data_IF_669934286569
#
_entry.id   IF_669934286569
#
_cell.length_a   1.000
_cell.length_b   1.000
_cell.length_c   1.000
_cell.angle_alpha   90.00
_cell.angle_beta   90.00
_cell.angle_gamma   90.00
#
_symmetry.space_group_name_H-M   'P 1'
#
loop_
_entity.id
_entity.type
_entity.pdbx_description
1 polymer ?
#
# COMPACT_ATOMS: atom_id res chain seq x y z
N UNK A 1 61.37 -40.24 -44.49
CA UNK A 1 59.91 -38.90 -43.99
C UNK A 1 59.81 -38.43 -42.96
N UNK A 2 59.27 -37.71 -42.57
CA UNK A 2 59.65 -36.31 -42.92
C UNK A 2 58.97 -35.53 -41.36
N UNK A 3 60.04 -34.42 -41.21
CA UNK A 3 59.44 -33.55 -40.34
C UNK A 3 58.54 -32.81 -39.60
N UNK A 4 58.14 -32.68 -38.58
CA UNK A 4 57.44 -31.50 -37.55
C UNK A 4 57.90 -30.99 -36.72
N UNK A 5 58.56 -30.24 -36.31
CA UNK A 5 58.05 -28.39 -35.72
C UNK A 5 57.49 -28.67 -34.43
N UNK A 6 58.29 -28.86 -32.98
CA UNK A 6 59.09 -27.23 -32.66
C UNK A 6 57.95 -26.42 -33.07
N UNK A 7 57.05 -25.98 -32.02
CA UNK A 7 56.03 -24.62 -31.76
C UNK A 7 55.57 -24.83 -30.71
N UNK A 8 55.81 -24.79 -29.69
CA UNK A 8 55.38 -24.91 -28.06
C UNK A 8 56.05 -24.41 -27.07
N UNK A 9 56.92 -23.51 -27.57
CA UNK A 9 57.75 -22.59 -25.85
C UNK A 9 57.87 -21.21 -26.10
N UNK A 10 56.51 -20.92 -26.80
CA UNK A 10 56.36 -19.19 -26.75
C UNK A 10 54.90 -18.91 -26.16
N UNK A 11 54.38 -19.79 -25.21
CA UNK A 11 52.80 -19.62 -24.42
C UNK A 11 53.25 -19.30 -22.92
N UNK A 12 54.37 -19.95 -22.47
CA UNK A 12 54.66 -19.88 -20.84
C UNK A 12 54.60 -18.95 -20.19
N UNK A 13 55.48 -17.75 -21.47
CA UNK A 13 55.39 -16.47 -20.22
C UNK A 13 53.94 -15.74 -19.88
N UNK A 14 52.98 -16.43 -20.84
CA UNK A 14 51.92 -15.18 -20.56
C UNK A 14 50.81 -16.30 -19.41
N UNK A 15 51.01 -17.17 -19.60
CA UNK A 15 50.33 -18.21 -18.05
C UNK A 15 50.55 -17.88 -16.70
N UNK A 16 51.84 -17.79 -16.83
CA UNK A 16 52.67 -17.13 -15.39
C UNK A 16 52.46 -15.60 -14.77
N UNK A 17 52.06 -14.87 -15.84
CA UNK A 17 51.19 -13.67 -15.63
C UNK A 17 50.05 -13.55 -14.95
N UNK A 18 49.43 -14.64 -15.42
CA UNK A 18 47.98 -14.72 -14.80
C UNK A 18 47.83 -15.15 -13.34
N UNK A 19 48.77 -16.12 -12.96
CA UNK A 19 48.84 -16.39 -11.42
C UNK A 19 49.40 -15.52 -10.68
N UNK A 20 49.79 -14.05 -10.97
CA UNK A 20 50.36 -13.21 -9.87
C UNK A 20 49.89 -11.79 -9.57
N UNK A 21 47.54 -12.39 -10.14
CA UNK A 21 47.16 -11.34 -10.09
C UNK A 21 46.40 -11.93 -8.74
N UNK A 22 46.72 -11.12 -7.36
CA UNK A 22 46.17 -10.95 -6.80
C UNK A 22 44.14 -10.59 -6.72
N UNK A 23 43.75 -10.63 -5.90
CA UNK A 23 42.54 -10.43 -5.95
C UNK A 23 42.06 -8.81 -5.25
N UNK A 24 42.46 -8.11 -5.69
CA UNK A 24 42.38 -6.41 -5.36
C UNK A 24 40.85 -6.27 -4.77
N UNK A 25 40.60 -6.66 -3.77
CA UNK A 25 39.42 -6.16 -2.92
C UNK A 25 38.91 -4.66 -2.43
N UNK A 26 38.27 -4.05 -4.14
CA UNK A 26 38.55 -2.91 -4.21
C UNK A 26 37.54 -2.50 -4.15
N UNK A 27 36.17 -3.36 -2.94
CA UNK A 27 34.93 -2.25 -2.59
C UNK A 27 35.03 -1.85 -1.48
N UNK A 28 34.85 -0.85 -1.34
CA UNK A 28 34.15 -0.20 0.38
C UNK A 28 33.31 -0.96 0.51
N UNK A 29 32.81 -1.71 1.26
CA UNK A 29 32.04 -2.33 1.90
C UNK A 29 31.26 -1.46 3.50
N UNK A 30 30.40 -0.29 3.34
CA UNK A 30 29.61 0.03 4.39
C UNK A 30 28.70 -1.11 4.91
N UNK A 31 28.78 -1.49 6.19
CA UNK A 31 27.87 -2.41 7.15
C UNK A 31 26.92 -1.77 7.89
N UNK A 32 25.99 -1.37 7.63
CA UNK A 32 24.72 -1.18 8.37
C UNK A 32 25.30 -1.22 9.88
N UNK A 33 25.76 -0.30 11.06
CA UNK A 33 25.82 -0.96 12.24
C UNK A 33 24.27 -0.26 13.46
N UNK A 34 24.05 -1.07 13.68
CA UNK A 34 22.46 -0.31 14.78
C UNK A 34 22.72 -0.34 15.87
N UNK A 35 23.08 -1.29 16.35
CA UNK A 35 23.75 -1.72 17.70
C UNK A 35 24.34 -0.75 18.61
N UNK A 36 24.62 0.57 18.06
CA UNK A 36 24.92 1.51 19.08
C UNK A 36 24.45 2.16 19.56
N UNK A 37 24.16 2.75 21.05
CA UNK A 37 23.14 3.45 21.74
C UNK A 37 23.14 4.63 21.18
N UNK A 38 22.13 5.37 21.29
CA UNK A 38 22.10 7.06 20.97
C UNK A 38 21.71 7.37 22.12
N UNK A 39 21.82 8.40 22.79
CA UNK A 39 21.19 9.08 24.05
C UNK A 39 21.33 10.19 23.65
N UNK A 40 19.89 11.29 24.16
CA UNK A 40 19.34 12.81 24.67
C UNK A 40 19.90 12.87 25.80
N UNK A 41 20.39 13.47 26.62
CA UNK A 41 20.93 14.05 28.05
C UNK A 41 20.52 13.22 28.97
N UNK A 42 21.36 11.55 28.09
CA UNK A 42 21.79 10.32 29.33
C UNK A 42 20.34 9.28 29.27
N UNK A 43 19.32 9.64 28.23
CA UNK A 43 18.27 8.98 28.04
C UNK A 43 18.22 8.32 26.80
N UNK A 44 18.13 6.53 26.73
CA UNK A 44 18.14 6.12 25.39
C UNK A 44 17.13 5.96 24.66
N UNK A 45 17.41 6.78 23.09
CA UNK A 45 16.29 7.03 21.99
C UNK A 45 15.87 5.45 21.52
N UNK A 46 14.57 5.07 21.47
CA UNK A 46 13.96 3.92 20.94
C UNK A 46 14.22 4.22 19.57
N UNK A 47 14.45 3.37 18.63
CA UNK A 47 14.58 3.49 17.14
C UNK A 47 15.70 4.11 16.51
N UNK A 48 16.77 4.96 17.52
CA UNK A 48 17.03 6.00 16.63
C UNK A 48 18.12 5.81 15.09
N UNK A 49 18.23 4.49 14.93
CA UNK A 49 18.70 4.03 13.53
C UNK A 49 17.46 3.65 12.65
N UNK A 50 16.13 3.86 12.67
CA UNK A 50 15.18 3.67 12.25
C UNK A 50 14.94 4.67 10.90
N UNK A 51 15.59 6.01 10.45
CA UNK A 51 15.74 7.15 10.19
C UNK A 51 14.52 7.88 9.62
N UNK A 52 14.46 9.07 9.15
CA UNK A 52 13.59 9.42 9.19
C UNK A 52 12.41 9.05 8.37
N UNK A 53 10.88 9.26 8.31
CA UNK A 53 9.52 9.02 7.60
C UNK A 53 8.94 10.20 7.55
N UNK A 54 8.83 10.38 5.74
CA UNK A 54 8.23 11.65 5.30
C UNK A 54 7.09 11.85 4.96
N UNK A 55 6.52 10.22 4.48
CA UNK A 55 5.11 10.66 3.63
C UNK A 55 4.63 9.35 3.72
N UNK A 56 4.81 8.94 5.44
CA UNK A 56 3.71 6.95 5.81
C UNK A 56 2.76 7.19 5.02
N UNK A 57 2.68 5.74 4.62
CA UNK A 57 1.33 5.04 4.85
C UNK A 57 1.53 3.83 5.16
N UNK A 58 0.66 3.14 6.48
CA UNK A 58 0.98 2.51 7.51
C UNK A 58 0.49 1.33 7.57
N UNK A 59 0.69 0.14 8.12
CA UNK A 59 -0.12 -0.95 7.75
C UNK A 59 -0.12 -2.10 9.04
N UNK A 60 -0.63 -2.86 9.05
CA UNK A 60 -0.51 -3.65 10.24
C UNK A 60 -0.34 -5.25 9.98
N UNK A 61 0.34 -5.99 10.00
CA UNK A 61 0.41 -7.07 9.84
C UNK A 61 1.44 -8.51 10.85
N UNK A 62 0.95 -9.82 11.13
CA UNK A 62 2.14 -10.30 11.98
C UNK A 62 3.17 -10.59 10.99
N UNK A 63 4.51 -10.00 11.72
CA UNK A 63 5.71 -10.81 10.51
C UNK A 63 6.51 -11.43 10.57
N UNK A 64 6.16 -11.96 12.14
CA UNK A 64 7.48 -12.57 12.78
C UNK A 64 6.83 -14.30 13.69
N UNK A 65 5.25 -13.93 13.17
CA UNK A 65 3.96 -15.16 13.76
C UNK A 65 4.07 -15.49 14.93
N UNK A 66 4.53 -14.25 15.93
CA UNK A 66 4.11 -14.24 17.29
C UNK A 66 2.80 -14.19 17.77
N UNK A 67 1.97 -13.75 17.10
CA UNK A 67 -0.02 -13.32 17.14
C UNK A 67 0.09 -12.38 17.37
N UNK A 68 1.02 -11.02 17.44
CA UNK A 68 0.72 -9.78 17.43
C UNK A 68 0.94 -9.16 16.43
N UNK A 69 0.43 -8.06 16.01
CA UNK A 69 0.17 -7.17 14.59
C UNK A 69 1.68 -6.09 15.26
N UNK A 70 2.11 -6.77 13.82
CA UNK A 70 3.17 -5.61 13.69
C UNK A 70 3.20 -3.87 12.63
N UNK A 71 4.17 -3.40 12.79
CA UNK A 71 4.20 -2.23 12.34
C UNK A 71 4.63 -2.00 10.63
N UNK A 72 4.13 -1.92 9.82
CA UNK A 72 4.29 -1.39 8.46
C UNK A 72 4.16 -0.13 7.96
N UNK A 73 5.39 0.43 7.41
CA UNK A 73 5.68 1.68 7.17
C UNK A 73 6.31 2.06 5.56
N UNK A 74 5.17 2.37 4.58
CA UNK A 74 5.81 2.97 3.29
C UNK A 74 5.87 3.85 3.41
N UNK A 75 7.04 4.57 3.02
CA UNK A 75 7.66 5.84 2.91
C UNK A 75 7.52 6.37 1.57
N UNK A 76 6.58 7.21 1.14
CA UNK A 76 6.23 7.22 -0.44
C UNK A 76 7.07 8.59 -1.15
N UNK A 77 7.65 9.28 -0.11
CA UNK A 77 8.38 10.14 -0.43
C UNK A 77 9.54 9.04 -0.75
N UNK A 78 10.47 8.77 0.21
CA UNK A 78 11.92 7.95 -0.09
C UNK A 78 11.52 6.58 -0.87
N UNK A 79 10.31 6.43 -1.26
CA UNK A 79 9.90 4.66 -2.10
C UNK A 79 10.86 3.88 -1.08
N UNK A 80 10.57 4.08 0.36
CA UNK A 80 11.46 2.80 1.30
C UNK A 80 10.29 2.18 2.27
N UNK A 81 10.38 1.19 2.67
CA UNK A 81 9.75 -0.08 3.76
C UNK A 81 10.72 0.17 5.02
N UNK A 82 9.49 0.32 5.99
CA UNK A 82 10.38 0.46 7.05
C UNK A 82 9.86 -0.66 8.00
N UNK A 83 10.20 -1.54 8.92
CA UNK A 83 9.33 -2.46 9.76
C UNK A 83 9.74 -2.07 11.19
N UNK A 84 8.73 -2.73 11.91
CA UNK A 84 8.84 -2.53 13.20
C UNK A 84 8.02 -3.60 13.79
N UNK A 85 9.21 -4.43 14.98
CA UNK A 85 7.96 -5.62 15.62
C UNK A 85 7.35 -5.00 16.62
N UNK A 86 6.40 -6.19 16.81
CA UNK A 86 5.54 -5.09 18.18
C UNK A 86 5.92 -6.47 19.51
N UNK A 87 6.83 -6.09 20.12
CA UNK A 87 7.33 -6.63 21.34
C UNK A 87 6.64 -6.25 22.78
N UNK A 88 5.59 -5.77 22.49
CA UNK A 88 4.22 -5.48 23.33
C UNK A 88 4.12 -6.66 24.16
N UNK A 89 2.57 -6.76 24.83
CA UNK A 89 1.44 -7.39 24.75
C UNK A 89 0.72 -7.57 23.61
N UNK A 90 -0.59 -8.59 23.71
CA UNK A 90 -1.02 -8.90 22.27
C UNK A 90 -2.21 -7.44 22.07
N UNK A 91 -2.75 -6.68 22.88
CA UNK A 91 -3.56 -5.94 22.67
C UNK A 91 -2.58 -4.55 23.21
N UNK A 92 -1.34 -4.07 23.42
CA UNK A 92 -0.45 -3.37 23.93
C UNK A 92 0.87 -2.68 23.18
N UNK A 93 0.04 -1.59 21.78
CA UNK A 93 1.05 -1.24 21.18
C UNK A 93 1.92 0.14 21.24
N UNK A 94 2.62 -0.24 22.32
CA UNK A 94 3.50 0.91 22.61
C UNK A 94 4.86 0.27 22.54
N UNK A 95 5.39 -0.51 21.93
CA UNK A 95 6.76 -1.22 22.00
C UNK A 95 7.07 -1.74 20.90
N UNK A 96 7.48 -0.86 19.88
CA UNK A 96 7.68 -0.94 18.77
C UNK A 96 9.66 -1.01 18.58
N UNK A 97 9.65 -2.19 18.10
CA UNK A 97 11.01 -2.46 18.06
C UNK A 97 11.77 -2.53 16.55
N UNK A 98 12.08 -1.59 15.89
CA UNK A 98 12.71 -1.39 14.29
C UNK A 98 13.65 -2.41 13.86
N UNK A 99 13.13 -2.98 12.84
CA UNK A 99 13.73 -4.79 12.53
C UNK A 99 14.13 -4.49 10.45
N UNK A 100 15.13 -3.70 10.52
CA UNK A 100 15.13 -3.90 8.76
C UNK A 100 15.06 -4.74 8.44
N UNK A 101 15.72 -5.74 9.02
CA UNK A 101 15.75 -7.36 8.03
C UNK A 101 14.64 -8.09 7.64
N UNK A 102 13.43 -7.52 8.47
CA UNK A 102 12.00 -7.84 7.38
C UNK A 102 11.99 -7.25 6.44
N UNK A 103 12.59 -6.23 6.11
CA UNK A 103 12.26 -5.43 4.60
C UNK A 103 12.44 -6.28 3.66
N UNK A 104 13.29 -7.57 3.69
CA UNK A 104 13.64 -7.99 2.55
C UNK A 104 12.70 -9.48 2.10
N UNK A 105 11.33 -9.42 3.43
CA UNK A 105 10.77 -10.23 3.23
C UNK A 105 9.56 -9.77 2.56
N UNK A 106 9.42 -8.55 1.87
CA UNK A 106 8.12 -7.83 0.81
C UNK A 106 9.02 -7.97 -0.26
N UNK A 107 7.63 -8.07 -1.10
CA UNK A 107 8.14 -7.42 -2.87
C UNK A 107 8.50 -6.06 -3.15
N UNK A 108 9.29 -5.77 -4.33
CA UNK A 108 9.31 -4.94 -4.75
C UNK A 108 7.73 -3.98 -4.59
N UNK A 109 7.79 -2.67 -4.00
CA UNK A 109 6.28 -2.54 -3.10
C UNK A 109 6.32 -1.07 -4.50
N UNK A 110 5.17 -1.26 -5.04
CA UNK A 110 4.62 -0.44 -6.18
C UNK A 110 3.67 0.82 -5.80
N UNK A 111 3.92 2.20 -5.67
CA UNK A 111 3.70 2.98 -5.17
C UNK A 111 2.45 3.71 -3.93
N UNK A 112 1.95 2.38 -3.37
CA UNK A 112 1.56 2.10 -1.85
C UNK A 112 1.48 0.69 -1.69
N UNK A 113 1.32 0.37 -0.59
CA UNK A 113 1.10 -1.08 -0.21
C UNK A 113 -0.21 -0.67 1.17
N UNK A 114 -1.14 -1.58 1.21
CA UNK A 114 -2.44 -2.05 1.46
C UNK A 114 -2.45 -3.64 2.50
N UNK A 115 -2.89 -3.71 3.17
CA UNK A 115 -3.13 -5.23 3.57
C UNK A 115 -4.33 -5.70 4.33
N UNK A 116 -4.84 -6.49 3.99
CA UNK A 116 -5.66 -6.97 4.23
C UNK A 116 -6.10 -8.81 3.91
N UNK A 117 -6.59 -9.54 5.43
CA UNK A 117 -6.73 -11.00 4.92
C UNK A 117 -7.61 -11.22 4.33
N UNK A 118 -7.47 -11.23 3.04
CA UNK A 118 -8.69 -11.31 1.72
C UNK A 118 -9.57 -13.06 2.16
N UNK A 119 -8.61 -13.93 2.33
CA UNK A 119 -8.84 -14.86 2.33
C UNK A 119 -9.01 -15.81 3.93
N UNK A 120 -9.24 -14.57 4.71
CA UNK A 120 -9.61 -15.07 5.99
C UNK A 120 -8.91 -16.57 6.99
N UNK A 121 -7.68 -16.39 6.52
CA UNK A 121 -6.54 -17.54 6.97
C UNK A 121 -6.04 -16.48 8.14
N UNK A 122 -6.17 -15.52 8.66
CA UNK A 122 -5.52 -14.84 9.90
C UNK A 122 -4.06 -14.43 9.37
N UNK A 123 -3.72 -14.31 8.33
CA UNK A 123 -2.75 -13.22 7.81
C UNK A 123 -3.12 -12.50 6.83
N UNK A 124 -2.76 -11.15 7.21
CA UNK A 124 -2.85 -10.12 6.13
C UNK A 124 -1.77 -10.23 4.52
N UNK A 125 -2.76 -10.24 3.68
CA UNK A 125 -2.11 -10.30 2.02
C UNK A 125 -2.14 -8.32 2.09
N UNK A 126 -0.98 -8.56 0.70
CA UNK A 126 -0.55 -7.27 -0.02
C UNK A 126 -1.02 -6.99 -0.21
N UNK A 127 -1.38 -6.08 -0.83
CA UNK A 127 -1.88 -5.18 -2.35
C UNK A 127 -1.63 -3.94 -2.48
N UNK A 128 -0.91 -3.72 -3.57
CA UNK A 128 -0.30 -2.66 -4.05
C UNK A 128 -0.75 -2.83 -5.91
N UNK A 129 -0.11 -1.13 -6.38
CA UNK A 129 -0.49 -0.33 -7.64
C UNK A 129 0.50 -2.07 -8.51
N UNK A 130 -0.45 -2.10 -9.69
CA UNK A 130 -0.02 -3.35 -10.36
C UNK A 130 0.92 -2.78 -11.27
N UNK A 131 1.64 -3.12 -11.71
CA UNK A 131 2.95 -3.10 -12.95
C UNK A 131 2.36 -3.21 -14.30
N UNK A 132 1.66 -3.40 -14.55
CA UNK A 132 0.30 -3.61 -15.80
C UNK A 132 -0.33 -2.27 -16.32
N UNK A 133 -0.31 -2.73 -17.45
CA UNK A 133 -1.15 -1.37 -17.92
C UNK A 133 -2.67 -1.86 -18.57
N UNK A 134 -3.85 -1.45 -18.12
CA UNK A 134 -3.96 -0.11 -17.64
C UNK A 134 -3.73 -0.08 -16.08
N UNK A 135 -3.98 1.04 -15.40
CA UNK A 135 -3.43 1.22 -13.69
C UNK A 135 -4.52 0.36 -12.92
N UNK A 136 -4.13 -0.48 -12.27
CA UNK A 136 -4.87 -1.17 -11.24
C UNK A 136 -4.09 -1.75 -10.24
N UNK A 137 -4.98 -2.95 -9.22
CA UNK A 137 -4.48 -3.48 -8.49
C UNK A 137 -3.39 -4.93 -8.65
N UNK A 138 -2.68 -5.00 -7.85
CA UNK A 138 -2.20 -6.43 -7.83
C UNK A 138 -2.06 -7.49 -6.70
N UNK A 139 -2.47 -8.61 -6.20
CA UNK A 139 -2.64 -8.88 -4.86
C UNK A 139 -2.15 -10.22 -4.70
N UNK A 140 -1.06 -9.94 -3.41
CA UNK A 140 0.15 -11.12 -3.00
C UNK A 140 -0.12 -11.73 -1.64
N UNK A 141 -0.48 -12.53 -1.81
CA UNK A 141 -0.59 -13.75 -0.91
C UNK A 141 0.27 -13.73 0.61
N UNK A 142 -0.25 -13.88 1.42
CA UNK A 142 0.68 -14.27 2.31
C UNK A 142 1.14 -15.36 3.15
N UNK A 143 2.25 -16.29 2.58
CA UNK A 143 2.32 -17.44 2.90
C UNK A 143 3.59 -17.83 3.89
N UNK A 144 3.19 -16.80 4.92
CA UNK A 144 4.10 -16.86 5.77
C UNK A 144 3.84 -18.72 6.55
N UNK A 145 4.60 -18.85 7.16
CA UNK A 145 4.94 -20.39 7.89
C UNK A 145 6.20 -20.55 9.07
N UNK A 146 6.13 -21.12 10.24
CA UNK A 146 6.81 -20.97 11.02
C UNK A 146 8.47 -21.64 10.79
N UNK A 147 8.24 -22.26 9.27
CA UNK A 147 9.73 -22.83 8.84
C UNK A 147 10.14 -21.62 7.58
N UNK A 148 9.08 -20.84 7.04
CA UNK A 148 10.26 -20.06 6.30
C UNK A 148 10.18 -18.65 6.43
N UNK A 149 9.17 -18.06 7.30
CA UNK A 149 9.05 -16.86 8.30
C UNK A 149 8.05 -16.59 7.11
N UNK A 150 7.89 -14.60 6.48
CA UNK A 150 7.23 -14.14 5.95
C UNK A 150 7.65 -14.35 4.25
N UNK A 151 6.85 -14.92 3.79
CA UNK A 151 6.36 -14.79 2.56
C UNK A 151 5.70 -14.58 1.61
N UNK A 152 5.40 -14.06 0.55
CA UNK A 152 4.17 -13.21 -0.07
C UNK A 152 4.28 -14.31 -2.09
N UNK A 153 3.17 -14.48 -2.11
CA UNK A 153 3.06 -15.04 -3.45
C UNK A 153 2.21 -14.47 -4.11
N UNK A 154 2.58 -14.03 -6.05
CA UNK A 154 1.38 -13.34 -6.55
C UNK A 154 0.50 -13.70 -7.14
N UNK A 155 -0.56 -13.47 -6.34
CA UNK A 155 -2.15 -14.68 -6.76
C UNK A 155 -2.59 -13.96 -8.00
N UNK A 156 -2.26 -12.20 -8.14
CA UNK A 156 -3.34 -11.67 -9.02
C UNK A 156 -2.74 -10.33 -9.57
N UNK A 157 -2.00 -10.58 -10.85
CA UNK A 157 -0.93 -9.56 -11.35
C UNK A 157 -1.54 -8.37 -11.55
N UNK A 158 -3.29 -8.41 -11.54
CA UNK A 158 -4.41 -6.97 -12.52
C UNK A 158 -5.39 -7.92 -11.96
N UNK A 159 -6.29 -7.16 -11.10
CA UNK A 159 -7.78 -7.09 -10.27
C UNK A 159 -8.02 -6.93 -11.25
N UNK A 160 -9.66 -7.72 -11.48
CA UNK A 160 -10.53 -7.12 -12.75
C UNK A 160 -11.78 -7.49 -11.73
N UNK A 161 -12.89 -6.89 -12.36
CA UNK A 161 -14.45 -6.45 -11.71
C UNK A 161 -15.22 -6.79 -13.54
N UNK A 162 -16.79 -7.55 -12.59
CA UNK A 162 -17.47 -7.80 -14.04
C UNK A 162 -18.10 -6.30 -14.39
N UNK A 163 -18.25 -5.67 -15.13
CA UNK A 163 -19.01 -4.26 -15.84
C UNK A 163 -19.72 -4.74 -17.11
N UNK A 164 -21.27 -4.82 -16.90
CA UNK A 164 -21.70 -4.84 -18.12
C UNK A 164 -21.54 -5.86 -18.79
N UNK A 165 -21.34 -6.85 -18.09
CA UNK A 165 -20.78 -8.31 -18.28
C UNK A 165 -19.50 -8.45 -19.70
N UNK A 166 -18.36 -7.44 -18.98
CA UNK A 166 -17.57 -7.06 -19.96
C UNK A 166 -16.66 -6.99 -18.72
N UNK A 167 -15.33 -8.36 -18.32
CA UNK A 167 -14.10 -7.94 -17.72
C UNK A 167 -13.79 -6.01 -17.80
N UNK A 168 -13.70 -5.79 -16.35
CA UNK A 168 -12.89 -4.28 -16.73
C UNK A 168 -11.55 -4.30 -15.79
N UNK A 169 -10.41 -3.46 -15.45
CA UNK A 169 -9.86 -3.50 -14.49
C UNK A 169 -10.44 -2.61 -13.37
N UNK A 170 -10.01 -2.80 -12.27
CA UNK A 170 -10.38 -2.31 -10.66
C UNK A 170 -9.46 -1.41 -10.72
N UNK A 171 -10.20 0.01 -11.11
CA UNK A 171 -8.87 1.52 -11.30
C UNK A 171 -8.23 1.30 -9.76
N UNK A 172 -7.28 1.19 -9.73
CA UNK A 172 -6.20 2.55 -8.72
C UNK A 172 -5.11 3.13 -9.30
N UNK A 173 -4.64 4.20 -9.14
CA UNK A 173 -3.63 4.93 -9.70
C UNK A 173 -2.41 5.07 -7.91
N UNK A 174 -0.95 5.53 -8.82
CA UNK A 174 0.01 6.07 -7.32
C UNK A 174 -0.72 6.59 -6.39
N UNK A 175 -2.17 7.78 -6.77
CA UNK A 175 -2.92 9.13 -5.81
C UNK A 175 -3.94 8.46 -5.85
N UNK A 176 -4.63 7.51 -6.33
CA UNK A 176 -6.30 7.23 -6.03
C UNK A 176 -5.87 5.81 -5.25
N UNK A 177 -5.88 5.27 -4.31
CA UNK A 177 -5.37 4.33 -3.63
C UNK A 177 -7.00 4.13 -2.96
N UNK A 178 -7.22 3.21 -3.17
CA UNK A 178 -8.92 2.28 -2.87
C UNK A 178 -8.95 2.02 -1.17
N UNK A 179 -9.96 1.90 -0.49
CA UNK A 179 -10.47 1.27 0.25
C UNK A 179 -10.44 0.15 0.52
N UNK A 180 -10.50 -0.82 1.19
CA UNK A 180 -10.79 -2.88 1.57
C UNK A 180 -11.63 -2.69 2.95
N UNK A 181 -12.76 -3.48 2.74
CA UNK A 181 -13.45 -3.52 4.08
C UNK A 181 -14.35 -4.66 3.26
N UNK A 182 -15.19 -5.28 4.43
CA UNK A 182 -16.34 -6.08 4.47
C UNK A 182 -17.67 -5.00 4.07
N UNK A 183 -18.41 -4.41 3.25
CA UNK A 183 -19.44 -3.23 3.08
C UNK A 183 -20.05 -3.89 3.04
N UNK A 184 -20.48 -5.01 2.61
CA UNK A 184 -22.02 -5.59 2.42
C UNK A 184 -22.03 -6.74 3.92
N UNK A 185 -21.33 -6.98 4.21
CA UNK A 185 -21.42 -7.56 5.81
C UNK A 185 -21.46 -9.00 5.26
N UNK A 186 -21.15 -9.91 4.37
CA UNK A 186 -20.83 -10.95 3.57
C UNK A 186 -19.89 -11.81 4.19
N UNK A 187 -19.18 -10.98 4.86
CA UNK A 187 -17.67 -12.12 4.74
C UNK A 187 -16.57 -11.72 4.05
N UNK A 188 -16.64 -11.05 2.76
CA UNK A 188 -15.44 -11.57 2.08
C UNK A 188 -15.22 -9.94 1.56
N UNK A 189 -13.65 -9.51 1.08
CA UNK A 189 -13.07 -8.30 1.07
C UNK A 189 -13.87 -7.95 -0.62
N UNK A 190 -14.39 -6.95 -0.15
CA UNK A 190 -15.18 -5.54 -0.87
C UNK A 190 -14.10 -4.41 -1.41
N UNK A 191 -13.94 -4.03 -1.82
CA UNK A 191 -13.36 -2.75 -2.42
C UNK A 191 -14.08 -1.12 -2.61
N UNK A 192 -14.04 -0.54 -1.81
CA UNK A 192 -14.68 0.99 -2.54
C UNK A 192 -12.89 1.30 -3.61
N UNK A 193 -13.29 2.12 -4.44
CA UNK A 193 -12.76 2.68 -4.84
C UNK A 193 -12.85 3.96 -5.94
N UNK A 194 -11.93 4.55 -6.78
CA UNK A 194 -12.14 5.72 -7.89
C UNK A 194 -12.70 5.37 -8.80
N UNK A 195 -13.17 6.37 -9.82
CA UNK A 195 -13.57 6.13 -10.88
C UNK A 195 -12.38 6.89 -12.01
N UNK A 196 -11.89 5.93 -12.33
CA UNK A 196 -10.58 6.50 -14.02
C UNK A 196 -10.92 7.93 -14.26
N UNK A 197 -12.15 8.40 -14.15
CA UNK A 197 -11.93 10.14 -14.29
C UNK A 197 -12.36 10.86 -12.79
N UNK A 198 -11.61 11.89 -12.88
CA UNK A 198 -11.67 12.88 -11.44
C UNK A 198 -13.24 13.12 -11.03
N UNK A 199 -14.35 12.21 -10.77
CA UNK A 199 -15.61 12.80 -10.90
C UNK A 199 -16.01 13.52 -9.82
N UNK A 200 -15.09 13.25 -8.57
CA UNK A 200 -15.54 12.86 -6.80
C UNK A 200 -16.36 12.40 -6.31
N UNK A 201 -16.64 10.81 -7.05
CA UNK A 201 -17.29 9.98 -6.56
C UNK A 201 -17.06 8.54 -6.29
N UNK A 202 -17.03 7.65 -5.84
CA UNK A 202 -16.77 6.56 -5.09
C UNK A 202 -17.60 5.14 -5.51
N UNK A 203 -16.42 4.33 -6.20
CA UNK A 203 -16.48 3.29 -7.07
C UNK A 203 -17.26 2.17 -5.90
N UNK A 204 -18.34 1.20 -5.84
CA UNK A 204 -18.45 -0.32 -5.04
C UNK A 204 -18.12 -0.94 -5.68
N UNK A 205 -17.36 -1.93 -5.78
CA UNK A 205 -16.92 -3.06 -5.96
C UNK A 205 -17.00 -3.90 -5.08
N UNK A 206 -17.87 -5.11 -5.59
CA UNK A 206 -18.44 -5.85 -4.47
C UNK A 206 -17.91 -7.38 -4.68
N UNK A 207 -17.28 -8.01 -4.23
CA UNK A 207 -16.62 -9.10 -4.04
C UNK A 207 -17.91 -10.40 -3.82
N UNK A 208 -17.74 -10.98 -4.54
CA UNK A 208 -18.87 -12.43 -5.02
C UNK A 208 -18.24 -13.67 -4.23
N UNK A 209 -17.62 -13.19 -3.54
CA UNK A 209 -16.85 -14.84 -3.13
C UNK A 209 -17.67 -16.00 -2.34
N UNK A 210 -18.41 -15.41 -1.43
CA UNK A 210 -19.05 -15.49 -0.50
C UNK A 210 -20.39 -16.03 -1.43
N UNK A 211 -20.67 -15.11 -1.67
CA UNK A 211 -22.23 -15.27 -3.04
C UNK A 211 -22.16 -16.64 -3.87
N UNK A 212 -20.46 -16.69 -4.66
CA UNK A 212 -20.54 -17.83 -5.08
C UNK A 212 -20.24 -18.98 -5.03
N UNK A 213 -19.12 -18.96 -3.61
CA UNK A 213 -18.26 -20.08 -2.74
C UNK A 213 -18.88 -20.82 -1.57
N UNK A 214 -19.07 -19.55 -0.66
CA UNK A 214 -19.60 -19.53 0.50
C UNK A 214 -18.23 -19.24 1.47
N UNK A 215 -17.10 -18.80 0.66
CA UNK A 215 -15.73 -18.79 1.17
C UNK A 215 -15.77 -17.18 1.03
N UNK A 216 -14.46 -16.94 1.87
CA UNK A 216 -13.88 -15.60 1.62
C UNK A 216 -12.70 -15.61 0.26
N UNK A 217 -12.28 -16.93 0.22
CA UNK A 217 -10.74 -16.73 -0.45
C UNK A 217 -10.60 -16.63 -2.01
N UNK A 218 -11.76 -15.84 -2.61
CA UNK A 218 -11.47 -15.57 -3.78
C UNK A 218 -11.76 -14.00 -4.47
N UNK A 219 -11.27 -13.83 -5.11
CA UNK A 219 -11.05 -12.43 -5.54
C UNK A 219 -11.89 -12.54 -7.02
N UNK A 220 -13.38 -12.03 -6.80
CA UNK A 220 -14.15 -12.59 -7.97
C UNK A 220 -15.44 -10.74 -7.81
N UNK A 221 -15.12 -9.83 -8.39
CA UNK A 221 -15.93 -8.61 -8.21
C UNK A 221 -16.16 -8.15 -9.20
N UNK A 222 -17.29 -7.94 -9.30
CA UNK A 222 -18.62 -7.11 -9.86
C UNK A 222 -18.24 -5.24 -9.43
N UNK A 223 -18.50 -4.39 -10.93
CA UNK A 223 -19.33 -3.49 -10.61
C UNK A 223 -20.57 -3.14 -9.85
N UNK A 224 -20.96 -3.16 -8.74
CA UNK A 224 -22.22 -3.08 -8.27
C UNK A 224 -22.43 -1.50 -8.22
N UNK A 225 -22.21 -0.24 -7.61
CA UNK A 225 -22.29 0.80 -7.67
C UNK A 225 -21.20 2.01 -8.35
N UNK A 226 -21.64 2.60 -9.03
CA UNK A 226 -21.20 4.36 -9.71
C UNK A 226 -20.67 4.76 -8.71
N UNK A 227 -21.74 5.00 -7.54
CA UNK A 227 -21.79 5.90 -6.73
C UNK A 227 -22.23 5.32 -5.23
N UNK A 228 -21.30 4.64 -4.63
CA UNK A 228 -21.20 4.88 -3.08
C UNK A 228 -21.77 5.93 -2.63
N UNK A 229 -22.50 5.65 -1.10
CA UNK A 229 -22.50 6.30 -0.14
C UNK A 229 -24.23 7.10 -1.17
N UNK A 230 -24.09 7.18 -2.08
CA UNK A 230 -24.81 8.29 -2.71
C UNK A 230 -24.54 9.88 -2.78
N UNK A 231 -23.33 9.84 -2.55
CA UNK A 231 -22.79 11.37 -2.98
C UNK A 231 -21.53 11.45 -4.09
N UNK A 232 -21.07 12.56 -3.75
CA UNK A 232 -19.65 12.87 -4.57
C UNK A 232 -18.79 14.56 -3.80
N UNK A 233 -18.06 13.97 -3.41
CA UNK A 233 -16.69 15.09 -3.57
C UNK A 233 -16.95 16.07 -4.11
N UNK A 234 -16.63 17.48 -3.75
CA UNK A 234 -16.60 18.49 -4.21
C UNK A 234 -14.98 18.38 -5.18
N UNK A 235 -15.48 18.58 -6.78
CA UNK A 235 -14.02 18.46 -7.51
C UNK A 235 -13.17 19.25 -7.98
N UNK A 236 -12.18 19.11 -7.80
CA UNK A 236 -11.19 20.57 -7.16
C UNK A 236 -10.14 20.39 -5.84
N UNK A 237 -10.27 19.77 -4.93
CA UNK A 237 -9.83 19.54 -3.89
C UNK A 237 -10.34 20.30 -2.99
N UNK A 238 -11.47 19.42 -1.92
CA UNK A 238 -11.90 20.09 -0.96
C UNK A 238 -12.06 18.79 -0.21
N UNK A 239 -12.24 18.77 0.96
CA UNK A 239 -12.75 17.74 2.00
C UNK A 239 -14.26 18.23 2.22
N UNK A 240 -14.70 18.28 1.18
CA UNK A 240 -16.34 18.64 1.64
C UNK A 240 -17.17 17.80 0.75
N UNK A 241 -18.01 17.68 0.85
CA UNK A 241 -19.10 16.72 -0.16
C UNK A 241 -19.74 18.09 -1.08
N UNK A 242 -19.41 18.07 -2.34
CA UNK A 242 -19.70 18.67 -3.17
C UNK A 242 -21.67 18.73 -3.42
N UNK A 243 -21.99 17.53 -2.94
CA UNK A 243 -23.27 16.74 -2.89
C UNK A 243 -24.11 15.74 -2.83
N UNK A 244 -24.91 15.75 -1.96
CA UNK A 244 -25.37 14.49 -1.77
C UNK A 244 -26.64 14.42 -2.57
N UNK A 245 -27.08 13.22 -2.51
CA UNK A 245 -27.94 12.44 -3.59
C UNK A 245 -28.00 12.85 -5.48
N UNK A 246 -26.73 13.28 -5.61
CA UNK A 246 -26.61 14.27 -6.50
C UNK A 246 -27.20 12.64 -8.34
N UNK A 247 -27.23 13.06 -9.25
CA UNK A 247 -27.89 11.76 -10.08
C UNK A 247 -26.33 11.42 -10.53
N UNK A 248 -25.97 10.11 -10.16
CA UNK A 248 -24.85 9.56 -10.01
C UNK A 248 -24.72 8.95 -11.41
N UNK A 249 -24.54 9.78 -12.27
CA UNK A 249 -24.53 9.91 -13.71
C UNK A 249 -25.60 9.28 -14.11
N UNK A 250 -26.19 9.69 -14.97
CA UNK A 250 -26.78 9.70 -16.16
C UNK A 250 -27.11 11.84 -16.06
N UNK A 251 -26.34 12.51 -16.67
CA UNK A 251 -26.58 13.90 -17.01
C UNK A 251 -25.53 15.01 -16.06
N UNK A 252 -25.06 15.51 -16.13
CA UNK A 252 -24.91 16.96 -15.19
C UNK A 252 -26.66 18.10 -15.37
N UNK A 253 -26.47 18.74 -14.98
CA UNK A 253 -26.86 19.79 -14.03
C UNK A 253 -25.50 21.52 -14.24
N UNK A 254 -26.16 22.36 -15.26
CA UNK A 254 -25.26 23.32 -14.96
C UNK A 254 -25.72 24.44 -14.03
N UNK A 255 -24.81 24.65 -13.19
CA UNK A 255 -24.99 25.66 -12.28
C UNK A 255 -24.41 25.63 -10.91
N UNK A 256 -23.51 26.47 -10.64
CA UNK A 256 -22.76 26.38 -9.22
C UNK A 256 -23.03 27.50 -8.19
N UNK A 257 -23.66 27.10 -7.55
CA UNK A 257 -23.92 28.21 -6.24
C UNK A 257 -22.70 28.98 -5.48
N UNK A 258 -22.12 30.33 -5.55
CA UNK A 258 -21.50 30.98 -5.24
C UNK A 258 -20.46 30.87 -3.72
N UNK A 259 -19.44 30.99 -3.58
CA UNK A 259 -18.03 31.04 -3.15
C UNK A 259 -18.11 31.51 -1.66
N UNK A 260 -18.32 30.89 -0.69
CA UNK A 260 -18.95 31.72 0.98
C UNK A 260 -17.20 31.43 1.05
N UNK A 261 -17.40 32.68 1.89
CA UNK A 261 -15.54 33.11 2.24
C UNK A 261 -14.89 32.78 3.24
N UNK A 262 -13.77 32.09 2.63
CA UNK A 262 -12.64 31.77 4.02
C UNK A 262 -12.12 32.12 4.51
N UNK A 263 -11.62 32.16 5.81
CA UNK A 263 -10.65 32.84 6.29
C UNK A 263 -9.30 33.13 5.81
N UNK A 264 -8.43 33.84 5.63
CA UNK A 264 -7.17 34.36 5.18
C UNK A 264 -6.21 33.36 6.12
N UNK A 265 -5.47 32.30 5.34
CA UNK A 265 -4.70 31.03 6.04
C UNK A 265 -3.53 31.39 6.18
N UNK A 266 -2.41 31.23 7.15
CA UNK A 266 -1.00 31.44 6.89
C UNK A 266 -0.12 30.13 6.30
N UNK A 267 0.39 30.00 5.22
CA UNK A 267 1.04 29.49 4.50
C UNK A 267 1.88 28.29 5.03
N UNK A 268 2.87 29.15 6.46
CA UNK A 268 3.62 28.58 7.33
C UNK A 268 3.62 26.72 7.95
N UNK A 269 1.99 26.66 8.24
CA UNK A 269 1.82 25.75 9.12
C UNK A 269 1.15 24.91 8.35
N UNK A 270 1.64 24.47 6.76
CA UNK A 270 1.17 23.38 5.83
C UNK A 270 1.94 21.83 6.16
N UNK A 271 1.50 21.06 6.69
CA UNK A 271 2.29 19.77 5.53
C UNK A 271 2.25 20.30 3.98
N UNK A 272 4.18 20.39 3.33
CA UNK A 272 3.95 20.66 1.62
C UNK A 272 3.43 20.13 0.88
N UNK A 273 2.94 18.74 1.20
CA UNK A 273 2.76 18.06 -0.11
C UNK A 273 1.87 16.62 0.63
N UNK A 274 0.73 16.32 0.68
CA UNK A 274 -0.44 15.54 -0.10
C UNK A 274 -0.39 15.21 -1.09
N UNK A 275 -0.06 14.13 -2.17
CA UNK A 275 0.21 13.83 -3.03
C UNK A 275 -1.08 13.15 -3.59
N UNK A 276 -2.12 12.64 -2.67
CA UNK A 276 -3.15 11.72 -3.12
C UNK A 276 -4.53 12.66 -3.38
N UNK A 277 -4.76 12.32 -4.22
CA UNK A 277 -6.03 12.99 -5.18
C UNK A 277 -7.53 13.44 -3.85
N UNK A 278 -7.67 12.16 -3.54
CA UNK A 278 -7.92 12.06 -2.17
C UNK A 278 -7.71 10.14 -1.34
N UNK A 279 -7.84 10.05 -0.14
CA UNK A 279 -7.40 8.85 0.24
C UNK A 279 -8.91 8.74 1.44
N UNK A 280 -9.38 7.57 1.15
CA UNK A 280 -10.46 6.77 1.90
C UNK A 280 -10.08 5.85 2.91
N UNK A 281 -10.62 5.96 4.00
CA UNK A 281 -10.48 4.92 5.11
C UNK A 281 -11.86 4.37 5.60
N UNK A 282 -12.24 3.48 5.67
CA UNK A 282 -13.39 3.09 6.06
C UNK A 282 -13.80 2.16 7.84
N UNK A 283 -14.86 2.54 7.72
CA UNK A 283 -14.73 1.86 9.48
C UNK A 283 -16.36 2.31 9.65
N UNK A 284 -16.86 1.14 11.13
CA UNK A 284 -18.19 1.78 11.49
C UNK A 284 -17.47 2.43 12.30
N UNK A 285 -18.27 3.76 12.32
CA UNK A 285 -17.89 4.68 13.45
C UNK A 285 -19.01 4.59 14.52
N UNK A 286 -20.35 4.54 14.37
CA UNK A 286 -21.29 4.42 15.57
C UNK A 286 -22.22 3.39 16.00
N UNK A 287 -21.50 2.21 15.03
CA UNK A 287 -21.98 1.20 16.22
C UNK A 287 -23.34 0.12 15.02
N UNK A 288 -23.37 0.59 14.00
CA UNK A 288 -24.77 0.36 13.03
C UNK A 288 -24.40 -1.07 12.42
N UNK A 289 -23.21 -0.74 12.04
CA UNK A 289 -22.52 -2.39 10.89
C UNK A 289 -22.82 -1.72 9.42
N UNK A 290 -22.79 -0.84 9.36
CA UNK A 290 -22.91 0.19 7.83
C UNK A 290 -21.53 0.47 8.00
N UNK A 291 -20.42 0.83 7.07
CA UNK A 291 -19.15 1.18 6.90
C UNK A 291 -19.37 3.06 6.49
N UNK A 292 -19.05 3.84 7.80
CA UNK A 292 -18.34 5.61 6.97
C UNK A 292 -17.08 5.43 6.54
N UNK A 293 -17.00 6.52 6.27
CA UNK A 293 -16.10 7.39 5.81
C UNK A 293 -15.07 8.36 6.20
N UNK A 294 -13.74 8.04 6.25
CA UNK A 294 -13.01 9.19 6.66
C UNK A 294 -12.32 9.36 5.68
N UNK A 295 -12.17 10.45 5.10
CA UNK A 295 -11.66 10.85 3.49
C UNK A 295 -10.31 12.24 3.79
N UNK A 296 -9.66 11.62 3.35
CA UNK A 296 -8.45 13.18 3.53
C UNK A 296 -7.96 13.57 1.97
N UNK A 297 -7.47 14.87 1.49
CA UNK A 297 -7.71 15.42 -0.20
C UNK A 297 -6.21 16.11 0.04
N UNK A 298 -5.73 16.51 -0.97
CA UNK A 298 -4.15 17.32 -1.00
C UNK A 298 -4.50 18.67 -0.82
N UNK A 299 -5.97 19.22 -0.96
CA UNK A 299 -6.13 20.56 -0.21
C UNK A 299 -6.60 20.68 0.75
N UNK A 300 -6.82 19.88 1.78
CA UNK A 300 -7.32 20.11 3.22
C UNK A 300 -6.60 19.47 4.23
N UNK A 301 -7.02 20.57 5.44
CA UNK A 301 -6.21 20.47 6.09
C UNK A 301 -6.70 19.35 7.12
N UNK A 302 -7.63 18.86 7.26
CA UNK A 302 -8.88 18.35 8.17
C UNK A 302 -9.11 16.92 7.65
N UNK A 303 -9.46 15.63 8.62
CA UNK A 303 -10.53 14.43 7.66
C UNK A 303 -11.60 15.17 7.25
N UNK A 304 -11.94 14.94 6.31
CA UNK A 304 -13.91 14.89 6.43
C UNK A 304 -14.09 13.54 6.67
N UNK A 305 -15.05 13.84 7.52
CA UNK A 305 -16.03 12.17 8.06
C UNK A 305 -17.59 12.31 7.94
N UNK A 306 -17.50 11.25 6.48
CA UNK A 306 -18.80 10.97 5.85
C UNK A 306 -19.51 9.58 6.89
N UNK A 307 -20.75 10.07 7.57
CA UNK A 307 -21.31 8.89 8.00
C UNK A 307 -22.65 8.65 7.42
N UNK A 308 -22.54 7.10 7.17
CA UNK A 308 -23.42 6.01 6.29
C UNK A 308 -24.40 6.22 7.38
N UNK A 309 -26.04 6.24 7.10
CA UNK A 309 -27.15 5.51 7.94
C UNK A 309 -27.82 4.76 7.66
N UNK A 310 -27.86 4.03 6.60
CA UNK A 310 -28.53 2.90 5.94
C UNK A 310 -29.04 3.58 4.43
#
# INVERSE_FOLDING_TARGET
MRNTHLRFLAALPFVFLFLLSDPSNAQVRFDRVENVAVEIAGTPMQNPWSGGINYPLTSSLDMDGDGRKDLFVFDRFNNRVSCFLNTGSTNVVTAWQYAPEMVQRFPPINKWALFYDYNCDGKEDLFMLSSLFPSGIAAWRNDYTQGTGLQFTLVNPFMRETFAGFPTNIFASAVSIPAFADVDSDGDMDIIGYNSVPDGRFIYHRNLSMDNYGTCDSLVYEWASACWGNFALQVGGANEVGCFHCPCRVGRPTEEPNPVLEPAYDPSDAARRDDTISSIYLLDLDGDNDMDALIGDISSYNTLMVHNGG
#
